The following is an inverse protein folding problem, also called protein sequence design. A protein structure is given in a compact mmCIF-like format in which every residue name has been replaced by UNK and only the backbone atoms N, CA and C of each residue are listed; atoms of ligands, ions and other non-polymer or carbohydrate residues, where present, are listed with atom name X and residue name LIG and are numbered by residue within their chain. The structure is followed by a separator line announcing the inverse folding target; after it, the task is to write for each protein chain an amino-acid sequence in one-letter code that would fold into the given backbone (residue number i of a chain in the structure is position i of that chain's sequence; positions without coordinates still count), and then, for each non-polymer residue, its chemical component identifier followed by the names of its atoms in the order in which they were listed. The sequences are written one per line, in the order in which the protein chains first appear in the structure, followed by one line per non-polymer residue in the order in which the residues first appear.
data_IF_551211591291
#
_entry.id   IF_551211591291
#
_cell.length_a   1.000
_cell.length_b   1.000
_cell.length_c   1.000
_cell.angle_alpha   90.00
_cell.angle_beta   90.00
_cell.angle_gamma   90.00
#
_symmetry.space_group_name_H-M   'P 1'
#
loop_
_entity.id
_entity.type
_entity.pdbx_description
1 polymer ?
#
# COMPACT_ATOMS: atom_id res chain seq x y z
N UNK A 1 -5.46 -4.98 -3.13
CA UNK A 1 -7.08 -4.98 -3.28
C UNK A 1 -7.91 -3.77 -3.31
N UNK A 2 -8.64 -3.87 -4.51
CA UNK A 2 -9.86 -2.34 -4.94
C UNK A 2 -11.02 -2.77 -4.50
N UNK A 3 -11.95 -1.78 -4.17
CA UNK A 3 -13.16 -2.22 -4.07
C UNK A 3 -14.24 -1.11 -5.03
N UNK A 4 -14.70 -2.06 -5.98
CA UNK A 4 -15.45 -1.84 -6.89
C UNK A 4 -17.37 -1.76 -6.67
N UNK A 5 -17.99 -0.56 -6.94
CA UNK A 5 -19.14 -0.83 -6.84
C UNK A 5 -19.65 -1.20 -8.21
N UNK A 6 -20.20 -2.14 -8.12
CA UNK A 6 -21.40 -3.42 -9.07
C UNK A 6 -22.67 -2.42 -8.89
N UNK A 7 -22.56 -1.33 -10.53
CA UNK A 7 -24.05 -1.36 -10.92
C UNK A 7 -24.33 -2.10 -11.65
N UNK A 8 -25.94 -2.73 -10.89
CA UNK A 8 -26.85 -3.52 -11.41
C UNK A 8 -26.97 -4.72 -10.42
N UNK A 9 -26.50 -4.47 -9.35
CA UNK A 9 -26.78 -5.49 -8.37
C UNK A 9 -27.03 -5.13 -7.05
N UNK A 10 -28.43 -4.96 -7.40
CA UNK A 10 -29.06 -3.93 -6.00
C UNK A 10 -29.96 -5.22 -4.80
N UNK A 11 -28.88 -4.79 -3.56
CA UNK A 11 -29.83 -5.65 -2.39
C UNK A 11 -30.81 -5.28 -2.34
N UNK A 12 -31.49 -6.11 -1.10
CA UNK A 12 -32.99 -6.04 -0.93
C UNK A 12 -33.40 -4.51 -0.46
N UNK A 13 -32.48 -3.68 0.47
CA UNK A 13 -32.50 -2.09 0.74
C UNK A 13 -32.62 -1.07 -0.21
N UNK A 14 -32.64 -1.69 -1.44
CA UNK A 14 -32.71 -1.04 -2.87
C UNK A 14 -30.90 -0.15 -2.62
N UNK A 15 -30.20 -0.77 -2.77
CA UNK A 15 -28.79 -0.25 -2.62
C UNK A 15 -27.91 -1.12 -3.20
N UNK A 16 -26.41 -0.35 -4.36
CA UNK A 16 -25.75 -1.22 -5.12
C UNK A 16 -25.11 -1.82 -4.07
N UNK A 17 -24.68 -3.01 -4.00
CA UNK A 17 -23.67 -4.09 -2.80
C UNK A 17 -21.93 -3.41 -3.59
N UNK A 18 -21.52 -3.01 -2.59
CA UNK A 18 -20.08 -2.99 -2.89
C UNK A 18 -19.31 -4.51 -2.53
N UNK A 19 -18.37 -4.31 -3.30
CA UNK A 19 -17.60 -5.87 -3.43
C UNK A 19 -16.09 -5.63 -3.29
N UNK A 20 -15.53 -5.96 -2.27
CA UNK A 20 -13.63 -5.83 -2.31
C UNK A 20 -13.47 -7.20 -3.15
N UNK A 21 -12.48 -7.21 -3.88
CA UNK A 21 -11.63 -7.91 -4.56
C UNK A 21 -10.22 -8.45 -4.32
N UNK A 22 -10.16 -9.19 -4.15
CA UNK A 22 -8.57 -9.72 -4.54
C UNK A 22 -8.20 -10.50 -5.86
N UNK A 23 -7.15 -9.17 -6.49
CA UNK A 23 -6.74 -9.78 -7.57
C UNK A 23 -5.18 -10.22 -7.83
N UNK A 24 -4.58 -10.78 -8.95
CA UNK A 24 -3.57 -11.22 -8.58
C UNK A 24 -3.04 -10.46 -10.11
N UNK A 25 -1.51 -9.62 -9.53
CA UNK A 25 -1.07 -8.89 -10.92
C UNK A 25 -0.42 -9.77 -11.78
N UNK A 26 0.62 -10.56 -10.85
CA UNK A 26 0.90 -12.17 -12.11
C UNK A 26 0.34 -12.83 -13.43
N UNK A 27 -0.56 -13.49 -12.41
CA UNK A 27 -1.93 -14.10 -13.23
C UNK A 27 -2.79 -13.36 -14.01
N UNK A 28 -3.38 -11.87 -13.60
CA UNK A 28 -4.02 -11.18 -14.22
C UNK A 28 -5.45 -11.73 -14.08
N UNK A 29 -5.89 -12.13 -12.96
CA UNK A 29 -7.27 -12.84 -12.48
C UNK A 29 -7.62 -12.60 -10.75
N UNK A 30 -8.91 -12.63 -11.02
CA UNK A 30 -9.84 -12.21 -9.34
C UNK A 30 -9.60 -13.94 -8.59
N UNK A 31 -8.92 -14.01 -7.64
CA UNK A 31 -8.83 -14.82 -6.92
C UNK A 31 -10.01 -14.88 -6.04
N UNK A 32 -10.92 -14.20 -5.32
CA UNK A 32 -11.71 -14.11 -4.58
C UNK A 32 -12.72 -13.03 -4.67
N UNK A 33 -13.88 -12.89 -4.32
CA UNK A 33 -14.76 -11.77 -3.47
C UNK A 33 -15.21 -11.93 -2.61
N UNK A 34 -15.71 -10.43 -1.86
CA UNK A 34 -16.52 -10.20 -0.59
C UNK A 34 -17.22 -9.31 -0.50
N UNK A 35 -18.20 -9.86 -0.73
CA UNK A 35 -19.62 -8.57 -0.65
C UNK A 35 -19.62 -7.52 0.70
N UNK A 36 -19.73 -6.58 0.55
CA UNK A 36 -19.52 -5.73 1.98
C UNK A 36 -21.26 -5.71 2.03
N UNK A 37 -21.49 -6.03 3.26
CA UNK A 37 -22.98 -5.69 3.35
C UNK A 37 -24.11 -4.09 3.81
N UNK A 38 -22.68 -3.38 4.53
CA UNK A 38 -23.13 -1.84 4.54
C UNK A 38 -22.00 -1.33 3.20
N UNK A 39 -22.38 0.29 2.76
CA UNK A 39 -21.39 1.22 2.68
C UNK A 39 -20.87 1.43 3.51
N UNK A 40 -19.11 1.46 3.05
CA UNK A 40 -18.42 2.21 4.30
C UNK A 40 -17.78 1.08 5.28
N UNK A 41 -18.18 -0.76 5.27
CA UNK A 41 -17.46 -1.40 5.59
C UNK A 41 -16.84 -3.02 5.04
N UNK A 42 -15.92 -1.75 3.72
CA UNK A 42 -14.82 -2.20 2.93
C UNK A 42 -13.75 -2.94 4.05
N UNK A 43 -13.29 -2.43 5.21
CA UNK A 43 -12.83 -2.72 6.04
C UNK A 43 -12.86 -3.89 6.82
N UNK A 44 -14.07 -4.19 6.89
CA UNK A 44 -14.79 -5.72 7.59
C UNK A 44 -14.52 -6.46 6.29
N UNK A 45 -14.94 -7.04 5.27
CA UNK A 45 -14.40 -7.45 4.54
C UNK A 45 -13.53 -7.63 4.36
N UNK A 46 -12.46 -7.22 4.06
CA UNK A 46 -10.68 -7.59 4.04
C UNK A 46 -10.53 -8.42 5.10
N UNK A 47 -10.97 -8.76 6.24
CA UNK A 47 -10.29 -10.08 6.48
C UNK A 47 -10.90 -11.27 6.36
N UNK A 48 -12.44 -11.41 5.56
CA UNK A 48 -13.11 -12.44 5.26
C UNK A 48 -12.35 -12.53 3.84
N UNK A 49 -11.88 -11.75 2.86
CA UNK A 49 -11.20 -12.05 1.77
C UNK A 49 -10.45 -12.82 2.05
N UNK A 50 -9.06 -12.09 2.74
CA UNK A 50 -7.56 -12.93 3.07
C UNK A 50 -7.68 -14.28 3.75
N UNK A 51 -8.80 -14.74 4.37
CA UNK A 51 -9.67 -15.73 4.76
C UNK A 51 -9.57 -16.78 3.38
N UNK A 52 -9.81 -16.68 2.14
CA UNK A 52 -10.32 -17.30 1.02
C UNK A 52 -9.37 -17.30 0.21
N UNK A 53 -8.34 -16.72 0.45
CA UNK A 53 -7.53 -16.91 -0.35
C UNK A 53 -5.53 -17.30 0.45
N UNK A 54 -5.03 -17.89 -0.38
CA UNK A 54 -3.58 -18.47 -0.12
C UNK A 54 -2.53 -17.47 -0.21
N UNK A 55 -2.37 -16.71 0.81
CA UNK A 55 -1.23 -15.77 0.94
C UNK A 55 0.41 -15.90 1.22
N UNK A 56 0.45 -17.13 1.48
CA UNK A 56 1.83 -17.23 2.21
C UNK A 56 2.65 -17.32 1.03
N UNK A 57 4.10 -16.32 1.29
CA UNK A 57 5.02 -16.02 0.06
C UNK A 57 4.80 -15.17 -0.59
N UNK A 58 3.47 -14.78 -0.52
CA UNK A 58 3.25 -13.89 -1.37
C UNK A 58 3.45 -12.00 -0.82
N UNK A 59 2.96 -11.07 -1.57
CA UNK A 59 3.00 -9.61 -1.06
C UNK A 59 1.48 -9.02 -1.53
N UNK A 60 0.52 -8.63 -0.54
CA UNK A 60 -0.26 -8.26 -0.67
C UNK A 60 0.47 -6.88 -0.38
N UNK A 61 -1.04 -6.10 -1.43
CA UNK A 61 -0.96 -4.84 -1.49
C UNK A 61 -2.62 -4.35 -1.30
N UNK A 62 -2.76 -3.17 -0.88
CA UNK A 62 -3.88 -2.53 -0.33
C UNK A 62 -3.86 -1.11 -0.14
N UNK A 63 -5.30 -0.62 -0.43
CA UNK A 63 -5.59 0.74 0.04
C UNK A 63 -5.08 1.21 1.32
N UNK A 64 -4.81 2.50 1.85
CA UNK A 64 -3.98 2.87 2.97
C UNK A 64 -5.20 3.03 4.00
N UNK A 65 -6.56 2.21 3.80
CA UNK A 65 -8.06 2.18 4.41
C UNK A 65 -7.46 0.84 5.15
N UNK A 66 -6.91 0.14 4.48
CA UNK A 66 -6.61 -1.35 4.97
C UNK A 66 -5.23 -1.32 5.90
N UNK A 67 -4.33 -0.48 6.07
CA UNK A 67 -3.45 0.07 7.09
C UNK A 67 -4.18 0.10 8.86
N UNK A 68 -4.62 -1.40 9.00
CA UNK A 68 -5.10 -1.48 10.00
C UNK A 68 -4.49 -3.00 10.97
N UNK A 69 -4.34 -2.59 12.27
CA UNK A 69 -3.75 -3.63 12.69
C UNK A 69 -4.01 -5.22 12.68
N UNK A 70 -5.54 -5.38 12.93
CA UNK A 70 -5.93 -6.51 12.61
C UNK A 70 -6.12 -7.54 10.85
N UNK A 71 -5.74 -6.81 9.92
CA UNK A 71 -5.90 -6.76 8.59
C UNK A 71 -4.25 -7.23 9.00
N UNK A 72 -2.95 -6.32 9.27
CA UNK A 72 -1.62 -6.72 9.10
C UNK A 72 -1.28 -8.00 9.55
N UNK A 73 -1.57 -8.46 11.08
CA UNK A 73 -1.63 -9.64 11.94
C UNK A 73 -2.16 -10.25 11.21
N UNK A 74 -3.22 -10.57 10.90
CA UNK A 74 -4.10 -11.76 9.72
C UNK A 74 -3.10 -12.07 8.44
N UNK A 75 -2.32 -10.78 7.91
CA UNK A 75 -1.50 -11.49 6.54
C UNK A 75 -0.50 -12.07 6.84
N UNK A 76 0.40 -11.55 8.22
CA UNK A 76 1.43 -11.55 8.78
C UNK A 76 0.94 -13.84 8.97
N UNK A 77 -0.09 -13.68 9.79
CA UNK A 77 -0.33 -15.14 10.26
C UNK A 77 -0.30 -16.03 9.20
N UNK A 78 -0.48 -15.61 8.35
CA UNK A 78 -0.97 -16.45 6.89
C UNK A 78 0.27 -16.83 6.10
N UNK A 79 1.15 -16.23 6.65
CA UNK A 79 2.67 -16.08 5.72
C UNK A 79 3.09 -15.28 4.91
N UNK A 80 2.09 -14.53 4.41
CA UNK A 80 1.89 -13.34 3.66
C UNK A 80 2.64 -12.02 4.21
N UNK A 81 3.62 -10.96 3.23
CA UNK A 81 4.04 -10.03 3.41
C UNK A 81 2.84 -9.56 2.81
N UNK A 82 3.36 -7.47 3.52
CA UNK A 82 2.31 -6.79 3.00
C UNK A 82 3.22 -5.05 2.47
N UNK A 83 2.42 -4.43 1.19
CA UNK A 83 3.17 -2.59 1.70
C UNK A 83 1.76 -2.22 1.26
N UNK A 84 1.37 -1.14 2.15
CA UNK A 84 -0.04 -0.44 2.22
C UNK A 84 0.43 0.76 2.27
N UNK A 85 -0.44 1.59 1.90
CA UNK A 85 -0.16 3.48 1.57
C UNK A 85 -0.53 3.98 3.13
N UNK A 86 0.54 4.79 3.91
CA UNK A 86 0.26 5.06 5.40
C UNK A 86 -0.53 6.91 4.63
N UNK A 87 -1.37 6.79 5.05
CA UNK A 87 -2.16 8.10 5.08
C UNK A 87 -2.62 8.69 6.11
N UNK A 88 -3.85 9.49 6.28
CA UNK A 88 -3.98 10.41 7.45
C UNK A 88 -5.19 9.41 8.35
N UNK A 89 -5.83 8.06 7.44
CA UNK A 89 -6.39 7.38 8.05
C UNK A 89 -5.43 6.67 9.73
N UNK A 90 -4.40 6.32 9.95
CA UNK A 90 -3.62 6.19 10.57
C UNK A 90 -2.71 7.68 11.19
N UNK A 91 -3.02 8.82 11.82
CA UNK A 91 -2.70 10.20 11.73
C UNK A 91 -1.35 10.03 12.44
N UNK A 92 -1.36 9.22 13.59
CA UNK A 92 -0.68 9.25 15.03
C UNK A 92 1.09 8.66 13.81
N UNK A 93 0.31 7.51 13.79
CA UNK A 93 1.70 6.67 12.97
C UNK A 93 2.40 7.76 11.66
N UNK A 94 1.30 8.35 10.70
CA UNK A 94 1.83 9.06 9.75
C UNK A 94 3.07 10.47 10.24
N UNK A 95 2.48 11.07 11.14
CA UNK A 95 3.15 12.44 11.58
C UNK A 95 4.16 11.90 11.69
N UNK A 96 4.32 10.85 13.39
CA UNK A 96 5.48 10.28 13.73
C UNK A 96 6.59 9.58 12.69
N UNK A 97 6.55 9.06 11.62
CA UNK A 97 7.08 8.65 10.10
C UNK A 97 7.22 9.64 9.79
N UNK A 98 6.61 10.72 9.28
CA UNK A 98 7.05 12.26 8.38
C UNK A 98 8.28 12.72 9.35
N UNK A 99 7.53 13.25 10.57
CA UNK A 99 9.05 14.24 11.48
C UNK A 99 10.21 13.25 11.79
N UNK A 100 10.15 12.22 12.13
CA UNK A 100 11.46 11.30 12.19
C UNK A 100 12.38 11.07 10.70
N UNK A 101 11.42 11.23 9.66
CA UNK A 101 12.22 10.81 8.72
C UNK A 101 12.99 12.48 7.93
N UNK A 102 12.72 13.36 8.65
CA UNK A 102 13.35 14.67 8.34
C UNK A 102 14.83 14.43 8.94
N UNK A 103 16.26 14.90 8.31
CA UNK A 103 17.52 14.70 8.42
C UNK A 103 18.02 13.10 8.40
N UNK A 104 17.14 12.04 7.96
CA UNK A 104 17.66 10.76 7.99
C UNK A 104 18.26 10.25 6.38
N UNK A 105 19.09 9.53 6.82
CA UNK A 105 19.82 9.20 5.02
C UNK A 105 18.78 8.02 4.99
N UNK A 106 18.51 7.46 3.89
CA UNK A 106 17.65 6.82 3.19
C UNK A 106 18.55 5.28 3.27
N UNK A 107 18.53 3.88 3.75
CA UNK A 107 19.17 2.93 3.41
C UNK A 107 19.01 2.35 2.17
N UNK A 108 18.24 2.69 1.55
CA UNK A 108 18.32 2.90 -0.02
C UNK A 108 17.60 3.37 -0.79
N UNK A 109 18.31 3.82 -1.91
CA UNK A 109 17.46 4.95 -2.61
C UNK A 109 17.18 4.70 -4.38
N UNK A 110 16.44 4.88 -4.64
CA UNK A 110 16.63 4.23 -6.18
C UNK A 110 15.48 5.63 -7.17
N UNK A 111 15.80 5.72 -8.21
CA UNK A 111 15.23 6.75 -9.06
C UNK A 111 15.27 6.25 -10.30
N UNK A 112 13.71 5.93 -10.90
CA UNK A 112 13.11 5.64 -12.03
C UNK A 112 12.87 6.96 -13.12
N UNK A 113 13.38 6.81 -14.43
CA UNK A 113 12.85 7.68 -15.67
C UNK A 113 13.84 8.71 -15.74
N UNK A 114 14.04 9.86 -16.16
CA UNK A 114 12.65 10.32 -16.90
C UNK A 114 12.04 9.82 -18.03
N UNK A 115 10.85 9.18 -17.71
CA UNK A 115 10.36 8.80 -18.36
C UNK A 115 9.13 9.80 -19.65
N UNK A 116 8.97 9.36 -20.82
CA UNK A 116 7.90 10.15 -21.94
C UNK A 116 7.14 9.22 -22.11
N UNK A 117 5.91 10.02 -21.49
CA UNK A 117 4.65 9.20 -21.64
C UNK A 117 3.17 10.29 -21.81
N UNK A 118 2.07 10.05 -22.48
CA UNK A 118 1.47 10.29 -22.58
C UNK A 118 1.14 12.40 -22.38
N UNK A 119 2.02 13.07 -23.08
CA UNK A 119 2.54 14.46 -23.04
C UNK A 119 2.72 15.05 -22.00
N UNK A 120 3.45 13.83 -20.91
CA UNK A 120 4.50 14.54 -19.58
C UNK A 120 5.92 13.51 -19.47
N UNK A 121 6.54 14.19 -18.93
CA UNK A 121 7.73 13.74 -18.64
C UNK A 121 7.77 13.30 -16.68
N UNK A 122 7.77 12.17 -16.32
CA UNK A 122 7.65 11.71 -15.17
C UNK A 122 9.11 10.67 -14.85
N UNK A 123 9.85 11.26 -13.66
CA UNK A 123 10.76 10.62 -12.59
C UNK A 123 10.03 10.24 -11.03
N UNK A 124 10.51 9.43 -11.02
CA UNK A 124 9.68 8.55 -9.91
C UNK A 124 11.10 7.87 -8.72
N UNK A 125 11.15 8.84 -7.71
CA UNK A 125 12.22 8.52 -6.64
C UNK A 125 11.53 7.27 -5.52
N UNK A 126 12.04 6.30 -5.25
CA UNK A 126 11.83 5.91 -3.99
C UNK A 126 12.87 6.04 -3.15
N UNK A 127 12.75 5.99 -1.66
CA UNK A 127 13.49 6.00 -0.67
C UNK A 127 13.59 4.76 0.65
N UNK A 128 14.16 4.07 0.95
CA UNK A 128 13.71 2.67 1.84
C UNK A 128 14.59 3.40 3.21
N UNK A 129 13.69 3.17 4.14
CA UNK A 129 14.20 3.20 5.61
C UNK A 129 14.00 2.06 6.62
N UNK A 130 14.75 1.49 7.52
CA UNK A 130 14.66 0.68 8.05
C UNK A 130 13.33 1.64 9.41
N UNK A 131 12.37 0.82 9.28
CA UNK A 131 11.28 1.16 9.56
C UNK A 131 11.15 0.52 11.58
N UNK A 132 12.34 0.03 11.71
CA UNK A 132 12.36 0.01 13.54
C UNK A 132 13.40 1.34 14.02
N UNK A 133 13.76 1.75 13.28
CA UNK A 133 14.29 3.37 14.01
C UNK A 133 12.99 4.49 13.52
N UNK A 134 12.36 3.98 12.91
CA UNK A 134 11.12 5.32 12.56
C UNK A 134 9.90 4.86 13.46
N UNK A 135 9.84 3.89 13.42
CA UNK A 135 8.11 3.28 14.11
C UNK A 135 8.09 3.45 15.60
N UNK A 136 7.71 4.23 16.27
CA UNK A 136 7.90 4.67 17.80
C UNK A 136 6.83 3.26 18.77
N UNK A 137 5.73 2.67 18.11
CA UNK A 137 4.91 2.08 18.68
C UNK A 137 5.36 0.61 18.17
N UNK A 138 6.31 0.02 18.33
CA UNK A 138 6.49 -1.08 17.58
C UNK A 138 5.91 -2.82 18.08
N UNK A 139 5.38 -2.47 19.19
CA UNK A 139 4.26 -3.41 19.92
C UNK A 139 2.94 -3.84 18.98
N UNK A 140 2.79 -2.10 18.96
CA UNK A 140 1.23 -2.39 18.04
C UNK A 140 1.47 -2.45 16.95
N UNK A 141 2.36 -2.42 16.20
CA UNK A 141 3.08 -2.65 14.57
C UNK A 141 3.11 -3.97 14.11
N UNK A 142 4.24 -4.40 15.33
CA UNK A 142 4.82 -5.64 15.50
C UNK A 142 5.93 -6.14 14.36
N UNK A 143 7.07 -6.23 14.65
CA UNK A 143 8.28 -6.73 14.10
C UNK A 143 8.91 -5.50 13.51
N UNK A 144 9.56 -6.32 12.43
CA UNK A 144 10.51 -5.15 11.58
C UNK A 144 9.71 -4.74 10.42
N UNK A 145 9.53 -3.43 9.83
CA UNK A 145 9.03 -3.16 8.71
C UNK A 145 10.19 -2.06 7.87
N UNK A 146 9.79 -1.55 6.96
CA UNK A 146 10.53 -0.52 5.91
C UNK A 146 9.56 0.24 5.57
N UNK A 147 9.95 1.13 5.87
CA UNK A 147 9.36 2.68 5.83
C UNK A 147 10.20 2.67 4.05
N UNK A 148 8.86 3.20 2.89
CA UNK A 148 9.15 3.65 1.46
C UNK A 148 8.43 5.16 1.56
N UNK A 149 9.52 5.98 1.24
CA UNK A 149 9.20 7.04 1.00
C UNK A 149 9.07 7.40 -0.77
N UNK A 150 7.98 7.79 -1.27
CA UNK A 150 7.73 7.66 -3.08
C UNK A 150 7.34 9.55 -3.37
N UNK A 151 8.17 9.48 -4.05
CA UNK A 151 7.91 10.99 -4.97
C UNK A 151 8.24 10.76 -6.64
N UNK A 152 7.06 11.24 -6.71
CA UNK A 152 6.67 11.65 -8.73
C UNK A 152 6.81 12.82 -8.85
N UNK A 153 7.84 13.06 -9.96
CA UNK A 153 8.04 14.42 -10.16
C UNK A 153 7.50 14.64 -11.94
N UNK A 154 6.49 15.45 -11.86
CA UNK A 154 5.74 14.91 -13.66
C UNK A 154 5.78 16.60 -14.16
N UNK A 155 5.94 16.47 -15.40
CA UNK A 155 6.17 18.16 -16.11
C UNK A 155 5.22 17.81 -17.18
N UNK A 156 4.19 18.14 -17.10
CA UNK A 156 2.90 18.39 -18.76
C UNK A 156 3.58 19.36 -19.49
N UNK A 157 4.32 18.88 -20.97
CA UNK A 157 4.65 19.31 -22.12
C UNK A 157 4.09 20.75 -22.58
N UNK A 158 2.38 20.41 -22.68
CA UNK A 158 2.21 21.35 -23.24
C UNK A 158 1.46 22.55 -22.43
N UNK A 159 2.12 22.63 -21.22
CA UNK A 159 1.86 23.64 -20.11
C UNK A 159 3.29 24.05 -19.20
N UNK A 160 4.12 23.75 -19.47
CA UNK A 160 5.68 23.43 -18.66
C UNK A 160 4.94 23.04 -16.53
N UNK A 161 3.48 22.78 -16.32
CA UNK A 161 2.61 22.57 -15.06
C UNK A 161 4.04 21.62 -14.79
N UNK A 162 4.65 21.83 -13.83
CA UNK A 162 5.22 21.05 -12.39
C UNK A 162 4.70 20.45 -11.47
N UNK A 163 4.23 19.04 -11.07
CA UNK A 163 3.71 18.64 -9.33
C UNK A 163 4.98 17.36 -9.30
N UNK A 164 5.00 17.79 -8.02
CA UNK A 164 5.58 17.06 -7.18
C UNK A 164 4.39 15.81 -6.19
N UNK A 165 4.25 14.78 -6.82
CA UNK A 165 3.50 13.68 -5.78
C UNK A 165 4.50 13.22 -4.97
N UNK A 166 3.68 13.09 -3.54
CA UNK A 166 4.40 12.32 -2.26
C UNK A 166 3.50 11.55 -1.61
N UNK A 167 4.02 10.11 -1.78
CA UNK A 167 3.22 9.14 -0.77
C UNK A 167 4.46 8.35 0.18
N UNK A 168 3.86 8.11 1.18
CA UNK A 168 4.52 6.77 2.11
C UNK A 168 3.47 5.44 1.99
N UNK A 169 4.49 4.28 2.44
CA UNK A 169 4.36 3.22 2.27
C UNK A 169 5.33 2.43 3.37
N UNK A 170 4.34 1.71 4.59
CA UNK A 170 4.93 0.68 5.40
C UNK A 170 4.82 -0.88 4.69
N UNK A 171 5.88 -1.26 4.52
CA UNK A 171 6.04 -2.95 4.54
C UNK A 171 6.91 -4.06 5.60
N UNK A 172 6.30 -4.78 5.25
CA UNK A 172 6.34 -5.81 5.74
C UNK A 172 8.51 -6.48 5.02
N UNK A 173 8.37 -6.56 3.85
CA UNK A 173 9.65 -6.90 3.17
C UNK A 173 10.80 -6.05 3.64
N UNK A 174 11.69 -6.31 4.32
CA UNK A 174 12.63 -6.56 4.96
C UNK A 174 14.06 -6.56 3.91
N UNK A 175 13.77 -7.91 3.30
CA UNK A 175 14.39 -8.37 2.47
C UNK A 175 15.33 -7.51 1.08
N UNK A 176 14.33 -6.46 0.69
CA UNK A 176 14.82 -5.79 -0.22
C UNK A 176 16.41 -5.13 0.07
N UNK A 177 16.31 -4.39 1.29
CA UNK A 177 17.63 -3.85 1.55
C UNK A 177 18.52 -4.88 1.87
N UNK A 178 18.85 -6.35 2.25
CA UNK A 178 19.53 -6.64 2.42
C UNK A 178 19.91 -7.37 1.60
N UNK A 179 19.33 -8.30 -0.16
CA UNK A 179 19.35 -8.57 -1.07
C UNK A 179 20.29 -8.12 -2.43
N UNK A 180 20.78 -7.10 -2.37
CA UNK A 180 21.83 -6.20 -3.25
C UNK A 180 23.11 -5.68 -2.99
N UNK A 181 23.52 -6.59 -1.74
CA UNK A 181 24.53 -6.54 -1.43
C UNK A 181 25.77 -7.20 -2.46
N UNK A 182 25.02 -7.96 -3.19
CA UNK A 182 25.90 -9.59 -4.31
C UNK A 182 24.83 -9.58 -5.54
N UNK A 183 25.71 -8.71 -6.24
CA UNK A 183 25.73 -8.53 -7.97
C UNK A 183 27.24 -8.04 -8.08
#
# INVERSE_FOLDING_TARGET
MDDKAEHGIVQDNGRNSNIVSAYSYNTGITLATEACREKGNEIKAIPQLIDKISISGKIVTADAMSMQKDIIDKIRKKGGDFQIELKANQRSLRYGVEDRLKGLTPAYSYTDGPELGHGRIETRTYRLFDGLAIICDKEKWGGNMTIIKYEADTIKKSSGAHTLEKRLYVSSLLQVLRRRVHW
#
